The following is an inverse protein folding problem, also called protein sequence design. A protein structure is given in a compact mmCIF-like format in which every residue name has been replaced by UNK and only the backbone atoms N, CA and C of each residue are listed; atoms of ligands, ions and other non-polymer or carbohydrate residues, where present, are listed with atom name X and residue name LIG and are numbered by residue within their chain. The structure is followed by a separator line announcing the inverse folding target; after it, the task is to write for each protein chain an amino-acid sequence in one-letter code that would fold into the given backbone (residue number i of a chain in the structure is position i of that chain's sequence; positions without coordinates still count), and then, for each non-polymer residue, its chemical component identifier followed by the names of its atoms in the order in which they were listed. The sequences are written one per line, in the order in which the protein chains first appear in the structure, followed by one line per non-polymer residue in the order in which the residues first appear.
data_IF_535616379166
#
_entry.id   IF_535616379166
#
_cell.length_a   1.000
_cell.length_b   1.000
_cell.length_c   1.000
_cell.angle_alpha   90.00
_cell.angle_beta   90.00
_cell.angle_gamma   90.00
#
_symmetry.space_group_name_H-M   'P 1'
#
loop_
_entity.id
_entity.type
_entity.pdbx_description
1 polymer ?
#
# COMPACT_ATOMS: atom_id res chain seq x y z
N UNK A 1 -9.61 -24.49 13.11
CA UNK A 1 -9.45 -23.33 13.61
C UNK A 1 -7.92 -22.81 14.12
N UNK A 2 -7.30 -22.35 13.14
CA UNK A 2 -6.55 -21.47 13.46
C UNK A 2 -7.03 -19.95 13.47
N UNK A 3 -6.79 -18.81 14.15
CA UNK A 3 -6.77 -18.12 14.32
C UNK A 3 -5.71 -16.78 13.15
N UNK A 4 -6.27 -15.83 12.53
CA UNK A 4 -5.20 -14.86 12.20
C UNK A 4 -5.95 -14.31 13.05
N UNK A 5 -4.51 -13.62 13.74
CA UNK A 5 -4.19 -12.47 14.85
C UNK A 5 -3.85 -11.83 14.11
N UNK A 6 -4.21 -10.30 13.27
CA UNK A 6 -3.63 -9.73 12.54
C UNK A 6 -3.75 -8.57 13.52
N UNK A 7 -2.60 -8.34 13.66
CA UNK A 7 -2.16 -6.88 14.59
C UNK A 7 -2.50 -6.29 13.30
N UNK A 8 -3.20 -5.10 13.52
CA UNK A 8 -3.84 -4.27 12.04
C UNK A 8 -2.81 -2.95 12.57
N UNK A 9 -2.49 -2.18 11.92
CA UNK A 9 -1.86 -1.10 12.04
C UNK A 9 -1.97 -0.59 10.71
N UNK A 10 -2.31 0.81 11.30
CA UNK A 10 -1.91 2.09 10.10
C UNK A 10 -0.90 2.42 10.25
N UNK A 11 -0.17 2.70 9.11
CA UNK A 11 0.88 3.10 9.36
C UNK A 11 1.51 3.84 8.22
N UNK A 12 1.73 5.07 8.50
CA UNK A 12 2.64 6.32 7.36
C UNK A 12 4.17 6.15 6.88
N UNK A 13 4.45 6.04 5.99
CA UNK A 13 5.96 5.45 5.94
C UNK A 13 6.43 6.98 4.90
N UNK A 14 7.37 8.21 5.27
CA UNK A 14 7.84 8.99 5.13
C UNK A 14 9.20 8.92 4.40
N UNK A 15 9.43 9.51 3.04
CA UNK A 15 11.00 9.88 3.33
C UNK A 15 10.87 11.21 2.14
N UNK A 16 12.03 11.59 2.62
CA UNK A 16 12.14 12.94 2.45
C UNK A 16 14.02 12.98 2.02
N UNK A 17 14.14 13.65 1.35
CA UNK A 17 15.35 13.94 0.29
C UNK A 17 15.78 15.35 -0.38
N UNK A 18 15.97 16.49 0.34
CA UNK A 18 16.19 17.85 -0.84
C UNK A 18 17.78 17.62 -1.39
N UNK A 19 17.83 17.57 -2.95
CA UNK A 19 18.60 17.55 -3.53
C UNK A 19 19.02 16.10 -4.09
N UNK A 20 18.09 15.20 -4.12
CA UNK A 20 18.49 14.18 -5.04
C UNK A 20 17.44 14.35 -6.00
N UNK A 21 17.98 14.35 -7.38
CA UNK A 21 17.55 14.77 -8.88
C UNK A 21 16.96 13.88 -9.42
N UNK A 22 17.29 12.42 -9.26
CA UNK A 22 16.38 10.99 -9.81
C UNK A 22 15.23 10.69 -8.83
N UNK A 23 15.13 11.14 -8.10
CA UNK A 23 13.62 10.70 -7.23
C UNK A 23 12.93 11.87 -6.57
N UNK A 24 11.42 11.94 -6.37
CA UNK A 24 10.55 13.16 -5.88
C UNK A 24 11.48 13.36 -4.31
N UNK A 25 11.52 14.80 -4.19
CA UNK A 25 11.85 14.81 -2.67
C UNK A 25 11.53 14.60 -1.53
N UNK A 26 10.24 14.36 -1.80
CA UNK A 26 9.13 13.81 -1.02
C UNK A 26 8.76 12.58 -1.05
N UNK A 27 8.43 11.57 -0.65
CA UNK A 27 7.26 10.76 -0.84
C UNK A 27 6.73 9.99 0.78
N UNK A 28 5.23 10.13 0.59
CA UNK A 28 4.30 8.85 1.42
C UNK A 28 4.13 8.28 1.22
N UNK A 29 3.81 7.19 2.19
CA UNK A 29 3.26 5.80 1.57
C UNK A 29 2.02 5.48 2.66
N UNK A 30 0.92 5.45 2.98
CA UNK A 30 0.02 4.96 3.87
C UNK A 30 -0.30 3.27 3.11
N UNK A 31 -0.46 2.54 4.68
CA UNK A 31 -0.93 1.47 4.81
C UNK A 31 -1.56 0.81 5.62
N UNK A 32 -2.18 0.15 5.77
CA UNK A 32 -3.19 -0.76 6.47
C UNK A 32 -2.52 -2.71 6.85
N UNK A 33 -1.93 -2.61 7.73
CA UNK A 33 -0.95 -3.87 7.58
C UNK A 33 -0.20 -3.86 6.36
N UNK A 34 -0.32 -4.46 5.77
CA UNK A 34 0.61 -5.19 4.24
C UNK A 34 0.07 -4.50 3.17
N UNK A 35 -1.55 -4.00 3.08
CA UNK A 35 -2.07 -3.09 2.42
C UNK A 35 -1.45 -1.78 2.08
N UNK A 36 -0.95 -1.52 0.88
CA UNK A 36 -0.54 -0.18 0.42
C UNK A 36 -2.18 0.39 0.08
N UNK A 37 -3.01 1.92 0.72
CA UNK A 37 -4.11 2.79 0.62
C UNK A 37 -4.05 3.54 -0.28
N UNK A 38 -2.56 4.41 -0.18
CA UNK A 38 -2.17 5.91 -0.77
C UNK A 38 -1.27 5.75 -0.80
N UNK A 39 -0.66 6.83 -1.62
CA UNK A 39 0.71 7.25 -1.85
C UNK A 39 0.75 8.47 -2.18
N UNK A 40 1.26 9.37 -1.84
CA UNK A 40 1.77 11.20 -2.35
C UNK A 40 3.36 10.92 -2.50
N UNK A 41 3.74 12.05 -3.60
CA UNK A 41 4.90 12.60 -3.64
C UNK A 41 4.90 14.50 -3.71
N UNK A 42 6.17 14.67 -3.81
CA UNK A 42 6.56 16.37 -3.79
C UNK A 42 6.07 16.87 -4.49
N UNK A 43 5.62 16.43 -5.58
CA UNK A 43 5.03 17.36 -6.90
C UNK A 43 3.32 16.88 -7.08
N UNK A 44 3.28 16.59 -5.30
CA UNK A 44 1.35 16.67 -5.66
C UNK A 44 0.96 15.50 -6.35
N UNK A 45 1.56 14.21 -6.76
CA UNK A 45 0.99 13.13 -7.50
C UNK A 45 0.45 12.52 -6.69
N UNK A 46 -0.87 11.31 -6.53
CA UNK A 46 -1.38 10.66 -5.89
C UNK A 46 -1.11 9.91 -6.68
N UNK A 47 -0.65 8.52 -6.72
CA UNK A 47 -1.29 7.59 -7.68
C UNK A 47 -2.00 6.98 -7.30
N UNK A 48 -2.58 6.62 -8.45
CA UNK A 48 -3.58 5.71 -8.62
C UNK A 48 -3.58 4.12 -7.05
N UNK A 49 -5.04 4.17 -6.49
CA UNK A 49 -4.97 2.94 -5.46
C UNK A 49 -5.31 2.10 -5.28
N UNK A 50 -4.74 1.00 -5.49
CA UNK A 50 -5.06 -0.82 -6.50
C UNK A 50 -6.03 -0.98 -5.76
N UNK A 51 -6.26 -0.40 -4.48
CA UNK A 51 -7.20 -1.67 -3.50
C UNK A 51 -8.85 -0.80 -3.92
N UNK A 52 -9.36 -1.79 -4.98
CA UNK A 52 -10.75 -1.68 -5.30
C UNK A 52 -12.16 -0.95 -4.01
N UNK A 53 -11.25 -1.22 -2.42
CA UNK A 53 -12.00 -1.14 -0.99
C UNK A 53 -12.07 0.30 -1.24
N UNK A 54 -10.83 0.81 -0.96
CA UNK A 54 -10.26 2.18 -0.91
C UNK A 54 -10.80 3.10 -2.07
N UNK A 55 -10.78 2.38 -3.50
CA UNK A 55 -11.82 3.42 -4.90
C UNK A 55 -13.19 3.60 -4.60
N UNK A 56 -13.22 2.47 -3.98
CA UNK A 56 -14.94 2.93 -3.11
C UNK A 56 -15.53 3.55 -1.86
N UNK A 57 -14.50 3.13 -1.31
CA UNK A 57 -14.14 4.28 -0.34
C UNK A 57 -14.42 5.81 -0.23
N UNK A 58 -13.89 6.37 -1.48
CA UNK A 58 -12.98 7.35 -2.10
C UNK A 58 -14.49 8.08 -2.69
N UNK A 59 -14.89 7.20 -3.18
CA UNK A 59 -16.47 7.69 -4.11
C UNK A 59 -17.05 7.86 -3.16
N UNK A 60 -17.30 6.85 -2.13
CA UNK A 60 -18.81 7.48 -1.77
C UNK A 60 -18.39 8.24 -0.29
N UNK A 61 -16.83 8.59 -0.14
CA UNK A 61 -16.57 9.59 0.92
C UNK A 61 -15.20 10.50 0.25
N UNK A 62 -15.68 11.62 -0.90
CA UNK A 62 -14.55 12.46 -2.02
C UNK A 62 -13.89 13.37 -0.86
N UNK A 63 -14.38 13.66 0.18
CA UNK A 63 -13.79 14.60 1.33
C UNK A 63 -12.52 13.63 2.27
N UNK A 64 -12.28 12.38 2.34
CA UNK A 64 -11.21 11.92 2.29
C UNK A 64 -10.50 12.24 1.68
N UNK A 65 -10.49 11.92 0.42
CA UNK A 65 -8.64 12.22 -0.58
C UNK A 65 -8.71 13.48 -0.09
N UNK A 66 -9.54 14.81 -1.04
CA UNK A 66 -8.89 15.93 0.07
C UNK A 66 -8.38 16.12 1.13
N UNK A 67 -8.95 15.63 2.50
CA UNK A 67 -7.94 15.48 3.30
C UNK A 67 -6.66 14.76 3.51
N UNK A 68 -6.89 13.63 3.15
CA UNK A 68 -5.46 12.95 2.64
C UNK A 68 -4.47 13.29 2.00
N UNK A 69 -4.83 14.32 0.96
CA UNK A 69 -3.69 15.73 -0.06
C UNK A 69 -3.48 16.19 0.42
N UNK A 70 -4.41 17.18 1.69
CA UNK A 70 -3.65 18.40 2.44
C UNK A 70 -2.50 17.91 3.58
N UNK A 71 -2.64 16.65 3.93
CA UNK A 71 -1.96 16.23 5.52
C UNK A 71 -1.09 15.75 4.42
N UNK A 72 -0.61 15.03 3.56
CA UNK A 72 0.86 15.05 2.24
C UNK A 72 1.28 16.51 2.52
N UNK A 73 0.35 17.75 1.90
CA UNK A 73 1.19 18.70 1.96
C UNK A 73 1.92 18.93 3.39
N UNK A 74 0.89 19.23 4.14
CA UNK A 74 1.63 19.48 5.60
C UNK A 74 3.00 18.61 6.14
N UNK A 75 2.91 17.44 6.04
CA UNK A 75 3.79 16.47 6.14
C UNK A 75 5.03 16.83 5.34
N UNK A 76 5.22 17.03 3.91
CA UNK A 76 6.16 17.80 3.16
C UNK A 76 7.05 18.85 3.85
N UNK A 77 5.98 19.52 4.20
CA UNK A 77 6.36 20.59 4.38
C UNK A 77 7.14 20.60 5.60
N UNK A 78 7.09 19.82 6.53
CA UNK A 78 7.31 19.91 8.26
C UNK A 78 8.86 18.64 7.82
N UNK A 79 8.60 17.83 7.59
CA UNK A 79 9.48 17.16 6.63
C UNK A 79 10.87 17.97 6.62
N UNK A 80 10.40 18.54 5.43
CA UNK A 80 11.79 19.38 4.63
C UNK A 80 12.24 20.61 5.95
N UNK A 81 11.38 21.19 6.87
CA UNK A 81 11.55 21.86 7.73
C UNK A 81 12.51 21.27 8.65
N UNK A 82 12.13 20.40 9.37
CA UNK A 82 13.30 18.79 10.12
C UNK A 82 14.57 19.34 9.27
N UNK A 83 14.35 18.49 8.15
CA UNK A 83 15.96 18.46 7.93
C UNK A 83 16.82 19.55 7.68
N UNK A 84 16.30 21.22 7.57
CA UNK A 84 16.97 22.00 7.23
C UNK A 84 17.67 22.42 8.88
N UNK A 85 16.77 21.79 9.69
CA UNK A 85 17.39 21.81 10.86
C UNK A 85 18.08 21.07 11.48
N UNK A 86 17.76 19.63 11.45
CA UNK A 86 18.94 18.58 11.36
C UNK A 86 20.58 19.14 10.91
N UNK A 87 20.34 19.13 9.86
CA UNK A 87 21.56 19.98 8.70
C UNK A 87 22.72 21.05 10.10
N UNK A 88 21.75 21.95 10.19
CA UNK A 88 22.67 22.93 10.81
C UNK A 88 22.77 22.59 12.48
N UNK A 89 22.22 21.67 13.03
CA UNK A 89 22.34 20.45 14.60
C UNK A 89 23.46 20.19 14.05
N UNK A 90 23.59 19.35 12.97
CA UNK A 90 25.22 18.61 13.19
C UNK A 90 26.11 19.10 12.13
N UNK A 91 26.14 20.36 11.99
CA UNK A 91 26.97 21.35 11.13
C UNK A 91 27.29 20.61 9.90
N UNK A 92 26.39 20.24 9.46
CA UNK A 92 26.51 19.69 7.97
C UNK A 92 26.06 21.02 6.60
N UNK A 93 27.23 21.46 6.17
CA UNK A 93 26.74 22.35 4.88
C UNK A 93 26.40 21.93 3.49
N UNK A 94 26.54 20.73 3.14
CA UNK A 94 26.29 20.33 1.88
C UNK A 94 25.76 18.60 1.62
N UNK A 95 25.83 18.14 0.42
CA UNK A 95 25.30 16.73 0.80
C UNK A 95 23.94 16.42 0.30
N UNK A 96 23.55 15.38 0.48
CA UNK A 96 22.53 14.79 0.46
C UNK A 96 22.42 14.32 1.55
N UNK A 97 20.81 14.26 1.87
CA UNK A 97 20.48 14.16 3.51
C UNK A 97 19.39 13.25 3.81
N UNK A 98 18.88 12.14 3.97
CA UNK A 98 17.88 11.35 4.00
C UNK A 98 16.95 11.36 4.94
N UNK A 99 15.80 12.33 5.40
CA UNK A 99 14.92 11.60 6.24
C UNK A 99 13.63 10.73 6.57
N UNK A 100 14.23 9.58 6.99
CA UNK A 100 12.81 8.75 7.52
C UNK A 100 11.73 8.59 8.28
N UNK A 101 10.85 8.84 8.20
CA UNK A 101 9.80 8.50 8.94
C UNK A 101 8.62 7.41 9.15
N UNK A 102 8.35 7.17 9.89
CA UNK A 102 7.14 5.47 9.97
C UNK A 102 6.57 6.20 11.57
N UNK A 103 5.71 6.80 11.08
CA UNK A 103 4.34 7.03 12.21
C UNK A 103 2.95 6.55 12.00
N UNK A 104 2.14 6.12 13.15
CA UNK A 104 0.79 5.08 12.41
C UNK A 104 0.32 4.97 14.28
N UNK A 105 -0.41 4.22 13.97
CA UNK A 105 -1.26 3.06 15.32
C UNK A 105 -1.70 1.92 14.77
N UNK A 106 -1.18 1.04 16.38
CA UNK A 106 -1.51 -0.33 16.17
C UNK A 106 -3.14 -0.57 17.05
N UNK A 107 -3.72 -1.47 16.29
CA UNK A 107 -4.90 -1.89 17.66
C UNK A 107 -4.45 -2.84 18.28
N UNK A 108 -4.45 -2.83 19.68
CA UNK A 108 -4.05 -4.08 20.93
C UNK A 108 -5.93 -4.19 20.82
N UNK A 109 -5.50 -5.90 20.51
CA UNK A 109 -7.27 -6.40 21.18
C UNK A 109 -7.20 -6.75 22.50
N UNK A 110 -5.70 -7.06 23.10
CA UNK A 110 -5.95 -7.34 24.33
C UNK A 110 -6.38 -6.39 25.32
N UNK A 111 -5.78 -4.74 25.27
CA UNK A 111 -6.39 -3.51 25.72
C UNK A 111 -7.63 -2.70 25.23
N UNK A 112 -8.24 -3.34 23.90
CA UNK A 112 -9.44 -3.07 23.42
C UNK A 112 -8.73 -1.29 23.06
N UNK A 113 -7.52 -0.99 22.93
CA UNK A 113 -6.93 0.60 22.89
C UNK A 113 -6.33 0.73 21.65
N UNK A 114 -5.29 1.08 20.90
CA UNK A 114 -4.69 2.21 19.80
C UNK A 114 -3.63 2.63 20.33
N UNK A 115 -2.43 2.19 20.07
CA UNK A 115 -1.06 2.34 20.36
C UNK A 115 -0.31 3.47 19.33
N UNK A 116 -0.28 4.42 19.71
CA UNK A 116 0.52 5.63 18.45
C UNK A 116 2.02 4.91 18.26
N UNK A 117 2.89 5.37 16.90
CA UNK A 117 4.21 5.18 17.31
C UNK A 117 4.70 6.32 16.43
N UNK A 118 5.38 6.64 16.50
CA UNK A 118 6.26 8.01 15.63
C UNK A 118 8.26 7.85 15.35
N UNK A 119 8.81 7.04 14.71
CA UNK A 119 10.14 6.77 14.35
C UNK A 119 10.73 7.63 13.21
N UNK A 120 11.90 8.21 13.77
CA UNK A 120 12.89 8.90 12.67
C UNK A 120 14.02 8.01 12.59
N UNK A 121 14.50 8.16 11.33
CA UNK A 121 15.77 7.83 10.69
C UNK A 121 16.15 8.88 9.92
N UNK A 122 17.86 9.11 10.39
CA UNK A 122 18.25 9.83 9.50
C UNK A 122 19.83 9.62 8.75
N UNK A 123 19.76 10.08 7.53
CA UNK A 123 21.02 9.55 6.96
C UNK A 123 21.10 7.46 7.32
N UNK A 124 19.85 6.89 6.89
CA UNK A 124 19.95 5.27 7.11
C UNK A 124 20.04 5.42 9.31
N UNK A 125 20.15 5.78 9.93
CA UNK A 125 20.41 5.68 11.11
C UNK A 125 19.32 6.04 12.41
N UNK A 126 18.89 5.15 13.07
CA UNK A 126 17.44 5.87 14.09
C UNK A 126 18.10 6.50 14.74
N UNK A 127 17.40 7.95 14.43
CA UNK A 127 17.85 9.01 14.74
C UNK A 127 16.96 9.36 16.68
N UNK A 128 15.39 8.97 16.30
CA UNK A 128 14.53 8.91 17.55
C UNK A 128 13.58 8.42 17.39
N UNK A 129 12.88 8.57 18.46
CA UNK A 129 11.56 7.67 18.32
C UNK A 129 10.58 8.15 19.61
N UNK A 130 9.46 7.98 19.27
CA UNK A 130 8.88 9.00 20.73
C UNK A 130 7.32 8.01 20.79
N UNK A 131 7.37 7.42 21.84
CA UNK A 131 6.69 6.90 23.13
C UNK A 131 5.48 7.39 23.30
N UNK A 132 4.12 7.30 23.19
CA UNK A 132 2.63 8.15 22.66
C UNK A 132 2.53 7.66 24.32
N UNK A 133 2.44 6.28 24.59
CA UNK A 133 1.83 6.35 26.36
C UNK A 133 2.64 6.76 27.23
N UNK A 134 3.67 6.98 27.21
CA UNK A 134 4.38 7.39 28.41
C UNK A 134 4.46 9.29 28.86
N UNK A 135 3.80 10.04 27.83
CA UNK A 135 3.91 11.50 27.27
C UNK A 135 2.67 11.82 28.18
N UNK A 136 3.45 13.59 28.85
CA UNK A 136 2.39 13.84 29.86
C UNK A 136 1.39 15.33 29.04
N UNK A 137 1.84 15.81 27.86
CA UNK A 137 1.41 16.48 27.26
C UNK A 137 1.01 16.49 25.58
N UNK A 138 -0.35 17.17 25.29
CA UNK A 138 -1.19 16.86 23.64
C UNK A 138 -0.27 18.15 22.97
N UNK A 139 0.35 17.41 21.77
CA UNK A 139 0.92 17.65 20.70
C UNK A 139 0.16 18.28 19.32
N UNK A 140 0.01 18.71 18.19
CA UNK A 140 -0.99 18.19 17.42
C UNK A 140 -0.82 17.21 16.50
N UNK A 141 1.15 16.68 16.73
CA UNK A 141 1.32 15.67 16.31
C UNK A 141 0.80 14.13 17.06
N UNK A 142 0.50 14.29 18.43
CA UNK A 142 0.35 13.80 19.30
C UNK A 142 -1.31 13.44 19.31
N UNK A 143 -2.08 14.60 19.08
CA UNK A 143 -3.77 14.25 18.74
C UNK A 143 -3.58 13.62 17.97
N UNK A 144 -2.91 13.60 16.61
CA UNK A 144 -2.97 12.85 15.30
C UNK A 144 -3.02 11.39 15.93
N UNK A 145 -2.01 11.02 16.23
CA UNK A 145 -1.62 9.40 17.13
C UNK A 145 -2.27 8.87 18.11
N UNK A 146 -3.15 9.83 18.82
CA UNK A 146 -4.12 9.11 19.99
C UNK A 146 -5.44 9.20 19.30
N UNK A 147 -6.02 10.15 18.38
CA UNK A 147 -7.14 10.91 18.24
C UNK A 147 -7.81 10.00 16.80
N UNK A 148 -7.01 10.98 16.32
CA UNK A 148 -7.24 10.08 14.33
C UNK A 148 -6.77 8.97 13.69
N UNK A 149 -5.75 8.70 14.06
CA UNK A 149 -5.21 7.65 13.74
C UNK A 149 -6.10 6.05 13.97
N UNK A 150 -6.35 6.26 15.04
CA UNK A 150 -7.52 5.05 15.48
C UNK A 150 -8.35 5.04 14.92
N UNK A 151 -9.53 6.14 14.85
CA UNK A 151 -10.76 6.73 14.28
C UNK A 151 -10.75 5.76 12.11
N UNK A 152 -9.50 6.71 11.96
CA UNK A 152 -9.39 5.85 10.70
C UNK A 152 -9.03 4.26 10.36
N UNK A 153 -8.04 3.67 11.54
CA UNK A 153 -7.58 2.27 11.46
C UNK A 153 -9.00 1.78 11.77
N UNK A 154 -10.02 2.29 12.43
CA UNK A 154 -11.36 1.24 12.79
C UNK A 154 -12.25 1.49 11.18
N UNK A 155 -12.35 2.65 10.53
CA UNK A 155 -13.04 3.21 9.54
C UNK A 155 -12.49 2.54 8.05
N UNK A 156 -10.95 2.42 8.25
CA UNK A 156 -10.67 1.33 7.01
C UNK A 156 -10.60 -0.44 6.99
N UNK A 157 -10.63 -0.83 8.69
CA UNK A 157 -11.30 -2.10 8.79
C UNK A 157 -13.13 -2.50 8.39
N UNK A 158 -13.63 -1.33 8.72
CA UNK A 158 -15.12 -1.74 8.62
C UNK A 158 -14.98 -1.29 7.20
N UNK A 159 -15.06 -0.80 6.61
CA UNK A 159 -14.80 -0.39 4.70
C UNK A 159 -14.15 -1.66 4.34
N UNK A 160 -13.12 -2.13 4.68
CA UNK A 160 -12.58 -3.39 3.79
C UNK A 160 -13.62 -4.70 4.22
N UNK A 161 -13.98 -4.67 5.87
CA UNK A 161 -15.02 -5.94 6.29
C UNK A 161 -15.90 -5.78 5.28
N UNK A 162 -16.75 -4.86 4.90
CA UNK A 162 -17.92 -4.71 4.13
C UNK A 162 -17.96 -5.03 3.02
N UNK A 163 -16.80 -4.28 2.73
CA UNK A 163 -16.36 -4.81 1.09
C UNK A 163 -16.36 -6.30 0.79
N UNK A 164 -14.99 -6.88 1.44
CA UNK A 164 -15.43 -8.63 1.40
C UNK A 164 -16.30 -8.96 2.04
N UNK A 165 -17.18 -9.05 2.94
CA UNK A 165 -18.27 -9.75 3.61
C UNK A 165 -19.46 -9.39 1.79
N UNK A 166 -19.69 -8.34 1.56
CA UNK A 166 -20.77 -8.32 0.40
C UNK A 166 -20.32 -9.34 -0.90
N UNK A 167 -18.94 -9.41 -0.89
CA UNK A 167 -18.61 -10.89 -1.96
C UNK A 167 -18.53 -11.87 -1.61
N UNK A 168 -19.18 -12.29 -0.30
CA UNK A 168 -19.62 -13.84 -0.15
C UNK A 168 -19.00 -14.78 0.00
N UNK A 169 -18.77 -15.94 0.94
CA UNK A 169 -18.57 -16.84 1.60
C UNK A 169 -18.06 -18.15 0.64
N UNK A 170 -18.91 -18.14 -0.97
CA UNK A 170 -18.41 -19.10 -2.10
C UNK A 170 -17.65 -18.07 -3.30
N UNK A 171 -16.32 -17.61 -2.86
CA UNK A 171 -15.45 -16.83 -3.40
C UNK A 171 -15.22 -18.25 -4.92
N UNK A 172 -15.85 -18.13 -6.02
CA UNK A 172 -15.20 -19.24 -7.17
C UNK A 172 -14.07 -17.96 -7.58
N UNK A 173 -12.95 -18.46 -7.17
CA UNK A 173 -11.83 -17.69 -7.77
C UNK A 173 -10.37 -18.31 -8.28
N UNK A 174 -9.90 -17.38 -9.83
CA UNK A 174 -9.24 -18.56 -10.49
C UNK A 174 -7.92 -17.49 -10.63
N UNK A 175 -6.94 -18.37 -9.95
CA UNK A 175 -5.44 -17.60 -10.25
C UNK A 175 -4.48 -17.61 -11.24
N UNK A 176 -4.60 -16.78 -11.43
CA UNK A 176 -3.07 -16.81 -12.81
C UNK A 176 -2.31 -16.59 -12.09
N UNK A 177 -1.03 -17.44 -12.42
CA UNK A 177 0.62 -17.59 -11.61
C UNK A 177 1.59 -17.63 -12.97
N UNK A 178 2.34 -16.95 -12.21
CA UNK A 178 3.87 -16.76 -13.27
C UNK A 178 5.12 -17.01 -12.09
N UNK A 179 5.98 -17.92 -12.54
CA UNK A 179 6.96 -18.49 -11.61
C UNK A 179 8.15 -18.23 -13.05
N UNK A 180 9.79 -18.22 -12.48
CA UNK A 180 10.40 -18.79 -13.09
C UNK A 180 11.21 -17.70 -13.82
N UNK A 181 10.85 -16.32 -13.08
CA UNK A 181 11.33 -14.79 -14.50
C UNK A 181 12.03 -14.49 -14.08
N UNK A 182 12.75 -13.08 -14.39
CA UNK A 182 13.74 -12.52 -13.40
C UNK A 182 13.84 -11.35 -14.76
N UNK A 183 14.13 -10.02 -14.62
CA UNK A 183 14.14 -9.85 -12.99
C UNK A 183 12.95 -9.58 -12.06
N UNK A 184 13.08 -8.92 -11.30
CA UNK A 184 11.86 -8.82 -10.22
C UNK A 184 10.88 -7.86 -10.78
N UNK A 185 11.44 -6.74 -11.72
CA UNK A 185 10.67 -6.38 -12.38
C UNK A 185 9.21 -6.64 -13.51
N UNK A 186 8.12 -6.73 -12.90
CA UNK A 186 7.01 -7.44 -13.96
C UNK A 186 5.64 -6.97 -13.49
N UNK A 187 4.57 -6.59 -14.22
CA UNK A 187 3.37 -6.58 -14.07
C UNK A 187 2.49 -7.98 -14.51
N UNK A 188 1.78 -8.09 -13.96
CA UNK A 188 0.26 -8.66 -14.12
C UNK A 188 -1.22 -8.68 -14.03
N UNK A 189 -1.76 -8.36 -14.94
CA UNK A 189 -3.30 -8.06 -14.84
C UNK A 189 -3.97 -8.65 -15.44
N UNK A 190 -5.59 -9.14 -15.39
CA UNK A 190 -6.94 -9.10 -15.90
C UNK A 190 -7.36 -8.36 -17.11
N UNK A 191 -7.95 -8.82 -18.18
CA UNK A 191 -8.31 -8.02 -19.31
C UNK A 191 -9.61 -8.76 -19.48
N UNK A 192 -11.18 -7.70 -19.43
CA UNK A 192 -12.22 -8.50 -20.81
C UNK A 192 -12.35 -7.43 -21.78
N UNK A 193 -12.29 -8.55 -22.72
CA UNK A 193 -12.80 -7.98 -24.19
C UNK A 193 -11.43 -6.78 -24.54
N UNK A 194 -10.52 -7.12 -24.07
CA UNK A 194 -9.12 -6.08 -24.27
C UNK A 194 -8.40 -5.12 -23.59
N UNK A 195 -9.82 -4.64 -22.53
CA UNK A 195 -9.43 -3.21 -21.46
C UNK A 195 -9.31 -4.20 -20.00
N UNK A 196 -8.00 -3.49 -19.80
CA UNK A 196 -7.63 -3.91 -18.21
C UNK A 196 -9.20 -3.96 -17.19
N UNK A 197 -9.32 -4.48 -16.46
CA UNK A 197 -10.11 -4.59 -15.31
C UNK A 197 -9.74 -4.86 -13.78
N UNK A 198 -9.85 -3.63 -13.12
CA UNK A 198 -9.79 -3.66 -11.70
C UNK A 198 -10.44 -4.53 -10.90
N UNK A 199 -12.02 -4.31 -11.24
CA UNK A 199 -13.27 -4.89 -10.12
C UNK A 199 -12.82 -6.61 -9.88
N UNK A 200 -12.71 -6.57 -9.08
CA UNK A 200 -12.99 -8.29 -8.25
C UNK A 200 -11.51 -9.05 -8.87
N UNK A 201 -10.48 -8.38 -8.48
CA UNK A 201 -9.45 -8.67 -9.17
C UNK A 201 -8.28 -8.44 -8.01
N UNK A 202 -7.68 -9.39 -7.27
CA UNK A 202 -6.64 -9.16 -6.32
C UNK A 202 -5.25 -9.30 -6.92
N UNK A 203 -4.32 -8.33 -6.71
CA UNK A 203 -3.20 -8.63 -6.36
C UNK A 203 -2.15 -9.14 -5.89
N UNK A 204 -1.47 -10.36 -6.14
CA UNK A 204 -0.42 -10.72 -4.74
C UNK A 204 1.11 -10.21 -5.09
N UNK A 205 1.98 -10.69 -4.45
CA UNK A 205 2.88 -10.07 -3.99
C UNK A 205 4.12 -10.13 -5.19
N UNK A 206 5.14 -9.92 -5.56
CA UNK A 206 6.91 -11.17 -6.25
C UNK A 206 7.31 -11.24 -4.75
N UNK A 207 7.30 -12.89 -5.23
CA UNK A 207 8.10 -13.61 -4.45
C UNK A 207 9.32 -14.66 -5.16
N UNK A 208 10.76 -14.28 -4.02
CA UNK A 208 11.71 -14.92 -4.46
C UNK A 208 11.21 -16.35 -4.13
N UNK A 209 12.15 -16.91 -5.56
CA UNK A 209 12.47 -18.48 -5.57
C UNK A 209 13.93 -18.60 -4.97
N UNK A 210 13.68 -20.43 -4.44
CA UNK A 210 15.08 -20.76 -4.16
C UNK A 210 16.43 -20.53 -5.06
N UNK A 211 16.24 -20.13 -6.66
CA UNK A 211 16.95 -20.50 -7.84
C UNK A 211 17.12 -19.34 -8.42
N UNK A 212 16.60 -18.27 -7.39
CA UNK A 212 17.32 -17.00 -8.11
C UNK A 212 16.15 -16.23 -8.79
N UNK A 213 15.11 -16.95 -9.18
CA UNK A 213 13.88 -16.50 -9.91
C UNK A 213 13.16 -15.77 -9.09
N UNK A 214 11.64 -15.21 -9.47
CA UNK A 214 10.71 -14.79 -8.78
C UNK A 214 9.05 -15.46 -9.55
N UNK A 215 8.14 -15.02 -8.41
CA UNK A 215 6.85 -15.85 -9.10
C UNK A 215 6.21 -14.52 -8.53
N UNK A 216 5.41 -14.47 -8.89
CA UNK A 216 3.61 -13.84 -9.07
C UNK A 216 2.29 -14.44 -9.37
N UNK A 217 1.37 -13.30 -8.43
CA UNK A 217 -0.26 -14.65 -8.96
C UNK A 217 -1.06 -13.20 -8.68
N UNK A 218 -2.08 -13.24 -9.81
CA UNK A 218 -3.27 -12.17 -9.79
C UNK A 218 -4.57 -13.11 -9.88
N UNK A 219 -5.64 -12.89 -8.89
CA UNK A 219 -6.32 -13.93 -8.72
C UNK A 219 -7.87 -12.89 -9.10
N UNK A 220 -8.80 -13.60 -9.72
CA UNK A 220 -9.98 -13.27 -9.93
C UNK A 220 -10.59 -13.69 -9.57
N UNK A 221 -11.61 -13.01 -9.37
CA UNK A 221 -13.32 -13.47 -8.62
C UNK A 221 -14.15 -13.68 -9.89
N UNK A 222 -14.59 -14.97 -9.74
CA UNK A 222 -15.87 -15.01 -11.05
C UNK A 222 -17.49 -15.91 -10.74
N UNK A 223 -17.32 -15.35 -9.42
CA UNK A 223 -18.48 -15.45 -8.83
C UNK A 223 -19.81 -15.56 -9.49
N UNK A 224 -19.67 -13.75 -9.90
CA UNK A 224 -20.80 -13.11 -10.67
C UNK A 224 -20.93 -13.81 -12.53
N UNK A 225 -19.49 -14.11 -12.27
CA UNK A 225 -19.45 -14.60 -13.94
C UNK A 225 -20.18 -15.78 -14.77
N UNK A 226 -20.82 -15.82 -15.45
CA UNK A 226 -21.43 -17.45 -16.36
C UNK A 226 -20.45 -18.00 -17.26
N UNK A 227 -20.24 -18.76 -16.83
CA UNK A 227 -18.90 -19.99 -17.72
C UNK A 227 -18.87 -19.55 -19.00
N UNK A 228 -20.48 -19.00 -19.93
CA UNK A 228 -20.11 -18.49 -21.24
C UNK A 228 -18.97 -17.59 -21.30
N UNK A 229 -19.09 -16.58 -20.75
CA UNK A 229 -18.27 -15.31 -21.04
C UNK A 229 -17.03 -15.26 -20.02
N UNK A 230 -16.56 -16.54 -20.11
CA UNK A 230 -15.33 -16.61 -19.25
C UNK A 230 -14.41 -16.54 -20.73
N UNK A 231 -14.07 -17.04 -21.90
CA UNK A 231 -13.64 -16.68 -22.87
C UNK A 231 -13.34 -15.34 -23.29
N UNK A 232 -14.09 -14.40 -22.56
CA UNK A 232 -13.90 -13.02 -22.83
C UNK A 232 -13.26 -12.32 -22.16
N UNK A 233 -12.33 -12.92 -21.01
CA UNK A 233 -11.06 -12.78 -19.74
C UNK A 233 -9.53 -13.33 -20.29
N UNK A 234 -8.76 -12.70 -20.27
CA UNK A 234 -7.33 -13.26 -20.05
C UNK A 234 -6.28 -12.39 -19.18
N UNK A 235 -5.81 -13.16 -18.62
CA UNK A 235 -4.17 -12.81 -17.94
C UNK A 235 -3.17 -12.60 -18.45
N UNK A 236 -2.74 -11.04 -18.78
CA UNK A 236 -1.89 -10.87 -19.07
C UNK A 236 -0.31 -10.47 -17.97
N UNK A 237 0.77 -11.29 -18.42
CA UNK A 237 2.24 -10.99 -17.87
C UNK A 237 3.21 -10.37 -18.39
N UNK A 238 3.66 -8.92 -17.80
CA UNK A 238 4.61 -8.35 -18.89
C UNK A 238 5.87 -8.24 -18.12
N UNK A 239 6.87 -8.84 -18.88
CA UNK A 239 8.39 -8.39 -18.06
C UNK A 239 9.01 -7.20 -18.49
N UNK A 240 9.26 -6.69 -17.12
CA UNK A 240 10.06 -5.16 -17.53
C UNK A 240 11.56 -5.93 -18.42
N UNK A 241 11.57 -4.92 -19.71
CA UNK A 241 12.45 -4.99 -20.38
C UNK A 241 11.94 -5.96 -21.95
N UNK A 242 11.31 -6.74 -21.71
CA UNK A 242 10.45 -7.35 -22.94
C UNK A 242 9.35 -6.55 -23.51
N UNK A 243 9.51 -6.81 -24.71
CA UNK A 243 8.63 -5.55 -26.22
C UNK A 243 6.99 -6.84 -25.68
N UNK A 244 6.68 -8.23 -25.76
CA UNK A 244 6.37 -8.98 -26.10
C UNK A 244 5.70 -9.44 -24.62
N UNK A 245 4.04 -8.99 -24.10
CA UNK A 245 3.27 -9.73 -23.55
C UNK A 245 3.25 -11.01 -23.47
N UNK A 246 2.82 -11.22 -22.50
CA UNK A 246 2.60 -13.44 -22.22
C UNK A 246 0.93 -13.08 -22.06
N UNK A 247 -0.31 -13.83 -22.67
CA UNK A 247 -1.29 -13.73 -22.96
C UNK A 247 -1.96 -14.95 -22.69
N UNK A 248 -2.66 -15.36 -21.66
CA UNK A 248 -3.43 -16.53 -21.26
C UNK A 248 -4.97 -16.25 -21.02
N UNK A 249 -5.46 -16.68 -22.16
CA UNK A 249 -7.12 -16.85 -21.56
C UNK A 249 -7.41 -17.80 -20.95
N UNK A 250 -9.08 -17.22 -20.36
CA UNK A 250 -9.33 -18.15 -19.28
C UNK A 250 -10.34 -19.38 -20.08
N UNK A 251 -10.06 -20.72 -20.05
CA UNK A 251 -10.66 -21.45 -20.55
C UNK A 251 -11.60 -22.53 -19.39
N UNK A 252 -12.09 -23.07 -19.53
CA UNK A 252 -12.92 -23.97 -19.14
C UNK A 252 -12.84 -25.18 -18.59
N UNK A 253 -11.48 -25.68 -19.32
CA UNK A 253 -10.72 -26.43 -19.10
C UNK A 253 -9.53 -26.68 -17.95
N UNK A 254 -9.23 -25.25 -17.64
CA UNK A 254 -8.18 -25.35 -16.46
C UNK A 254 -8.05 -24.87 -15.46
N UNK A 255 -8.67 -25.66 -14.43
CA UNK A 255 -8.38 -24.80 -13.41
C UNK A 255 -7.36 -24.39 -12.49
N UNK A 256 -6.75 -24.97 -13.07
CA UNK A 256 -4.93 -24.02 -12.44
C UNK A 256 -4.36 -23.76 -14.03
N UNK A 257 -4.29 -22.80 -14.13
CA UNK A 257 -2.80 -22.23 -14.65
C UNK A 257 -1.79 -22.07 -14.17
N UNK A 258 -0.23 -22.87 -14.15
CA UNK A 258 0.73 -23.07 -13.66
C UNK A 258 1.97 -22.49 -14.89
N UNK A 259 2.39 -21.84 -15.00
CA UNK A 259 3.59 -21.54 -15.74
C UNK A 259 4.79 -21.46 -15.12
#
# INVERSE_FOLDING_TARGET
QRGLILNTSLTYFLITSPGLQTFPEFIAVLKVGDAQLGYCDSDGRTTQINQDWIKKLIQDDPHHLKWYTQVCKTMHQEAKALISQLKLHFNQTGGVHILQEMSGCEWDDHHQDSVGFDHYGYDGEEFTSFDVRTMSWVTQKNNFLINICPQWLKRYLQYGKMFFARKGDNLKLISCHATGFYPDRASMFWRKDGEEIHEDVDHGEILPNHDGTFQMRVDLNISSVKPEDWSRYDCVFHLSGVKKDVITKLDKAENNLSY
#
